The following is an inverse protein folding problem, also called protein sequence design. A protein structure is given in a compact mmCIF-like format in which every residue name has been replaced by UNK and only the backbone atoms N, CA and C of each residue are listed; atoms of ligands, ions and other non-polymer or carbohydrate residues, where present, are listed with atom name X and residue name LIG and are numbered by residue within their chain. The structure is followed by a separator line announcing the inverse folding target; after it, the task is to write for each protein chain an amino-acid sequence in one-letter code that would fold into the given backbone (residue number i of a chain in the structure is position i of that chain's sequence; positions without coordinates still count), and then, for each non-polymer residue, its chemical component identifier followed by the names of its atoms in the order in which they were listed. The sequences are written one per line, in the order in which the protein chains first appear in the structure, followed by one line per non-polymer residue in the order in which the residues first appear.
data_IF_912850702975
#
_entry.id   IF_912850702975
#
_cell.length_a   1.000
_cell.length_b   1.000
_cell.length_c   1.000
_cell.angle_alpha   90.00
_cell.angle_beta   90.00
_cell.angle_gamma   90.00
#
_symmetry.space_group_name_H-M   'P 1'
#
loop_
_entity.id
_entity.type
_entity.pdbx_description
1 polymer ?
#
# COMPACT_ATOMS: atom_id res chain seq x y z
N UNK A 1 2.65 -9.79 1.84
CA UNK A 1 1.95 -9.94 0.80
C UNK A 1 1.25 -8.75 1.23
N UNK A 2 0.66 -7.69 0.50
CA UNK A 2 0.42 -6.63 0.66
C UNK A 2 1.13 -5.57 -0.32
N UNK A 3 1.24 -4.33 0.05
CA UNK A 3 2.18 -2.83 -0.77
C UNK A 3 3.71 -3.52 -0.98
N UNK A 4 4.04 -4.70 -0.94
CA UNK A 4 5.69 -4.89 -0.83
C UNK A 4 5.94 -4.94 -2.04
N UNK A 5 5.10 -5.83 -2.90
CA UNK A 5 5.54 -5.73 -4.85
C UNK A 5 5.66 -4.11 -5.58
N UNK A 6 4.19 -3.22 -4.74
CA UNK A 6 4.44 -1.91 -4.90
C UNK A 6 6.06 -0.70 -4.98
N UNK A 7 5.91 -1.12 -3.20
CA UNK A 7 7.05 -0.51 -2.78
C UNK A 7 8.48 -1.00 -2.97
N UNK A 8 8.28 -2.09 -3.85
CA UNK A 8 9.92 -2.62 -4.38
C UNK A 8 9.16 -1.98 -5.79
N UNK A 9 8.65 -2.46 -6.70
CA UNK A 9 8.61 -1.53 -7.67
C UNK A 9 8.86 -0.07 -7.56
N UNK A 10 8.39 0.67 -6.61
CA UNK A 10 9.05 1.98 -6.58
C UNK A 10 10.55 2.11 -6.09
N UNK A 11 11.13 1.16 -5.15
CA UNK A 11 12.48 1.36 -5.14
C UNK A 11 13.37 1.14 -6.37
N UNK A 12 12.76 0.02 -7.17
CA UNK A 12 13.22 -0.16 -8.00
C UNK A 12 13.10 1.24 -9.06
N UNK A 13 11.93 2.26 -9.07
CA UNK A 13 12.24 3.04 -10.40
C UNK A 13 12.61 4.26 -9.89
N UNK A 14 13.33 4.33 -8.63
CA UNK A 14 13.93 5.55 -8.34
C UNK A 14 15.68 4.48 -7.76
N UNK A 15 15.47 3.57 -8.75
CA UNK A 15 17.19 3.09 -8.48
C UNK A 15 17.66 3.32 -7.36
N UNK A 16 16.93 2.91 -5.87
CA UNK A 16 17.41 2.91 -4.74
C UNK A 16 17.44 1.13 -3.92
N UNK A 17 16.94 0.54 -4.94
CA UNK A 17 16.98 -1.47 -4.69
C UNK A 17 16.31 -2.07 -6.07
N UNK A 18 16.69 -3.27 -5.84
CA UNK A 18 16.59 -4.14 -7.22
C UNK A 18 15.55 -4.88 -7.09
N UNK A 19 14.14 -5.15 -7.93
CA UNK A 19 13.81 -6.30 -7.48
C UNK A 19 14.01 -7.64 -7.84
N UNK A 20 13.41 -8.77 -6.94
CA UNK A 20 13.95 -10.13 -6.98
C UNK A 20 12.89 -11.06 -7.10
N UNK A 21 12.72 -11.29 -7.68
CA UNK A 21 11.09 -12.66 -8.19
C UNK A 21 11.54 -13.79 -7.39
N UNK A 22 11.03 -14.05 -6.05
CA UNK A 22 11.09 -15.24 -5.53
C UNK A 22 11.51 -16.31 -6.31
N UNK A 23 10.69 -16.44 -7.64
CA UNK A 23 10.81 -17.59 -8.58
C UNK A 23 11.93 -18.14 -9.02
N UNK A 24 12.34 -17.02 -9.40
CA UNK A 24 13.84 -17.18 -10.26
C UNK A 24 14.99 -16.90 -9.84
N UNK A 25 15.04 -16.93 -8.15
CA UNK A 25 15.77 -16.55 -7.02
C UNK A 25 16.70 -17.88 -7.00
N UNK A 26 18.34 -17.71 -7.14
CA UNK A 26 19.05 -19.02 -6.95
C UNK A 26 20.36 -17.75 -5.94
N UNK A 27 21.72 -18.74 -5.90
CA UNK A 27 22.63 -18.25 -5.23
C UNK A 27 23.06 -16.85 -5.99
N UNK A 28 23.76 -17.19 -7.12
CA UNK A 28 24.22 -16.53 -8.12
C UNK A 28 23.33 -14.98 -8.26
N UNK A 29 22.35 -15.01 -8.88
CA UNK A 29 21.52 -14.28 -8.79
C UNK A 29 21.53 -13.03 -7.53
N UNK A 30 21.35 -13.99 -6.42
CA UNK A 30 21.07 -13.06 -5.09
C UNK A 30 22.81 -12.26 -4.89
N UNK A 31 23.53 -12.94 -4.86
CA UNK A 31 24.79 -12.50 -4.79
C UNK A 31 25.48 -11.12 -5.74
N UNK A 32 24.78 -11.75 -6.98
CA UNK A 32 25.04 -10.92 -8.07
C UNK A 32 24.62 -9.33 -8.17
N UNK A 33 23.34 -9.45 -7.46
CA UNK A 33 22.48 -8.65 -7.13
C UNK A 33 22.74 -7.35 -5.88
N UNK A 34 22.95 -8.24 -4.81
CA UNK A 34 23.74 -7.51 -3.27
C UNK A 34 24.83 -6.64 -3.72
N UNK A 35 25.87 -7.28 -4.73
CA UNK A 35 26.70 -6.77 -5.05
C UNK A 35 26.27 -5.34 -6.53
N UNK A 36 25.71 -5.55 -7.11
CA UNK A 36 25.43 -4.33 -7.85
C UNK A 36 24.85 -3.28 -7.07
N UNK A 37 24.15 -3.21 -5.69
CA UNK A 37 23.51 -2.77 -5.40
C UNK A 37 24.69 -1.48 -4.63
N UNK A 38 25.82 -3.11 -3.84
CA UNK A 38 26.94 -2.02 -3.41
C UNK A 38 27.47 -1.44 -4.02
N UNK A 39 28.24 -1.89 -5.42
CA UNK A 39 29.19 -1.65 -6.51
C UNK A 39 28.91 -0.50 -7.08
N UNK A 40 27.86 -0.48 -7.30
CA UNK A 40 27.35 0.42 -8.26
C UNK A 40 27.00 2.41 -7.60
N UNK A 41 27.52 3.12 -7.59
CA UNK A 41 27.38 4.00 -6.94
C UNK A 41 25.92 4.90 -7.06
N UNK A 42 25.31 4.73 -7.73
CA UNK A 42 23.73 5.15 -8.44
C UNK A 42 23.15 5.06 -7.82
N UNK A 43 23.10 3.70 -6.61
CA UNK A 43 21.96 3.43 -5.86
C UNK A 43 22.63 4.77 -4.43
N UNK A 44 23.66 4.70 -3.85
CA UNK A 44 23.68 5.55 -3.05
C UNK A 44 23.41 6.81 -3.48
N UNK A 45 23.93 7.32 -4.18
CA UNK A 45 23.26 8.83 -4.62
C UNK A 45 21.94 8.82 -4.57
N UNK A 46 21.62 7.82 -5.14
CA UNK A 46 20.17 8.19 -5.40
C UNK A 46 19.37 8.09 -3.86
N UNK A 47 20.00 6.83 -3.59
CA UNK A 47 19.08 6.89 -1.89
C UNK A 47 19.70 8.23 -1.02
N UNK A 48 20.53 8.89 -1.07
CA UNK A 48 20.63 10.24 -0.42
C UNK A 48 19.98 11.63 -0.75
N UNK A 49 19.59 11.72 -2.33
CA UNK A 49 18.96 12.39 -2.73
C UNK A 49 17.38 12.20 -2.26
N UNK A 50 16.69 10.71 -2.52
CA UNK A 50 15.66 10.57 -2.11
C UNK A 50 15.49 10.97 -0.46
N UNK A 51 16.43 10.60 0.31
CA UNK A 51 16.34 11.08 1.69
C UNK A 51 16.64 12.39 2.02
N UNK A 52 17.14 13.16 1.38
CA UNK A 52 17.25 14.70 1.54
C UNK A 52 15.70 15.30 0.74
N UNK A 53 15.09 14.69 -0.08
CA UNK A 53 13.61 15.22 -0.41
C UNK A 53 12.62 14.60 0.56
N UNK A 54 12.87 13.49 1.18
CA UNK A 54 11.89 12.71 2.25
C UNK A 54 11.94 13.75 3.57
N UNK A 55 13.35 14.49 3.99
CA UNK A 55 13.46 14.99 5.21
C UNK A 55 13.02 16.69 4.83
N UNK A 56 12.85 16.64 3.84
CA UNK A 56 12.65 18.21 3.63
C UNK A 56 11.22 18.24 3.82
N UNK A 57 10.52 19.12 4.79
CA UNK A 57 9.45 19.39 5.40
C UNK A 57 9.23 20.19 6.11
N UNK A 58 8.04 21.06 5.76
CA UNK A 58 7.73 22.26 6.56
C UNK A 58 7.70 22.56 8.06
N UNK A 59 7.57 21.03 8.57
CA UNK A 59 7.67 20.92 10.44
C UNK A 59 8.64 19.73 10.61
N UNK A 60 9.20 19.48 11.65
CA UNK A 60 10.01 19.04 12.00
C UNK A 60 9.00 17.21 12.53
N UNK A 61 9.53 16.19 12.17
CA UNK A 61 8.59 14.60 12.03
C UNK A 61 8.11 14.91 13.95
N UNK A 62 9.22 14.95 14.89
CA UNK A 62 8.82 14.91 16.17
C UNK A 62 7.65 16.34 16.13
N UNK A 63 7.55 17.38 16.17
CA UNK A 63 6.74 18.06 16.26
C UNK A 63 5.70 17.74 15.21
N UNK A 64 5.55 17.46 14.56
CA UNK A 64 4.27 16.74 13.56
C UNK A 64 3.74 15.79 14.14
N UNK A 65 4.30 14.44 15.08
CA UNK A 65 3.87 13.60 15.16
C UNK A 65 3.12 13.88 17.03
N UNK A 66 3.87 15.30 17.64
CA UNK A 66 3.35 15.91 19.17
C UNK A 66 1.52 16.83 18.42
N UNK A 67 2.06 17.31 17.11
CA UNK A 67 0.51 17.83 16.90
C UNK A 67 -0.23 17.04 16.56
N UNK A 68 -0.53 15.79 15.80
CA UNK A 68 -1.28 15.22 15.58
C UNK A 68 -1.55 14.33 16.92
N UNK A 69 -1.07 13.96 17.81
CA UNK A 69 -1.35 13.34 19.01
C UNK A 69 -1.83 14.72 19.83
N UNK A 70 -1.88 16.01 20.04
CA UNK A 70 -2.47 16.83 20.92
C UNK A 70 -3.58 16.75 19.61
N UNK A 71 -3.68 16.97 18.39
CA UNK A 71 -4.90 17.02 17.58
C UNK A 71 -6.03 16.30 17.82
N UNK A 72 -5.83 14.63 18.64
CA UNK A 72 -6.45 13.55 18.35
C UNK A 72 -7.13 13.47 20.02
N UNK A 73 -6.13 14.40 21.35
CA UNK A 73 -6.59 14.22 22.73
C UNK A 73 -7.62 15.48 22.64
N UNK A 74 -7.63 16.50 21.75
CA UNK A 74 -8.51 18.53 21.48
C UNK A 74 -9.66 17.55 21.11
N UNK A 75 -9.71 16.87 19.70
CA UNK A 75 -10.70 16.31 19.50
C UNK A 75 -11.20 14.74 19.96
N UNK A 76 -11.46 14.61 21.26
CA UNK A 76 -11.58 13.60 22.03
C UNK A 76 -11.79 12.07 21.52
N UNK A 77 -10.48 11.96 20.00
CA UNK A 77 -10.26 10.80 19.98
C UNK A 77 -10.22 10.95 18.31
N UNK A 78 -10.76 12.09 17.90
CA UNK A 78 -10.89 12.89 16.26
C UNK A 78 -11.88 11.56 15.44
N UNK A 79 -13.18 11.30 16.13
CA UNK A 79 -14.00 10.44 14.91
C UNK A 79 -14.03 10.69 13.67
N UNK A 80 -13.84 11.91 13.13
CA UNK A 80 -14.01 12.17 11.88
C UNK A 80 -12.91 11.88 11.09
N UNK A 81 -11.63 11.51 11.78
CA UNK A 81 -10.49 10.59 11.12
C UNK A 81 -10.36 9.51 11.20
N UNK A 82 -11.25 8.74 11.85
CA UNK A 82 -10.85 7.46 11.91
C UNK A 82 -12.26 6.64 10.95
N UNK A 83 -11.68 5.89 10.25
CA UNK A 83 -12.05 4.96 8.74
C UNK A 83 -13.79 4.65 9.25
N UNK A 84 -14.80 4.94 8.54
CA UNK A 84 -16.20 4.01 9.09
C UNK A 84 -15.71 2.87 8.92
N UNK A 85 -14.91 2.08 8.42
CA UNK A 85 -15.34 0.69 7.89
C UNK A 85 -14.89 -0.32 9.34
N UNK A 86 -14.13 0.58 10.02
CA UNK A 86 -13.87 -0.08 11.63
C UNK A 86 -14.97 0.00 12.50
N UNK A 87 -16.41 0.35 11.81
CA UNK A 87 -17.57 0.25 12.18
C UNK A 87 -18.75 -0.23 12.01
N UNK A 88 -18.17 -0.80 10.43
CA UNK A 88 -19.05 -1.61 9.98
C UNK A 88 -19.40 -3.10 10.26
N UNK A 89 -20.51 -3.91 9.80
CA UNK A 89 -20.58 -5.65 10.83
C UNK A 89 -19.79 -6.04 9.55
N UNK A 90 -19.28 -7.16 9.59
CA UNK A 90 -18.69 -8.15 8.41
C UNK A 90 -19.14 -8.21 7.38
N UNK A 91 -20.67 -8.43 6.85
CA UNK A 91 -21.24 -8.39 6.12
C UNK A 91 -21.87 -7.33 5.15
N UNK A 92 -21.89 -6.23 6.22
CA UNK A 92 -21.44 -4.63 5.36
C UNK A 92 -20.08 -4.35 4.84
N UNK A 93 -18.88 -4.90 5.33
CA UNK A 93 -17.77 -4.75 4.97
C UNK A 93 -17.53 -5.77 3.55
N UNK A 94 -17.67 -6.91 3.90
CA UNK A 94 -18.32 -7.49 2.37
C UNK A 94 -19.02 -7.29 1.59
N UNK A 95 -20.01 -6.49 1.45
CA UNK A 95 -21.22 -5.63 0.78
C UNK A 95 -22.52 -7.27 0.32
N UNK A 96 -22.43 -7.74 1.49
CA UNK A 96 -23.16 -8.86 1.13
C UNK A 96 -24.52 -8.91 0.23
N UNK A 97 -25.20 -7.56 0.71
CA UNK A 97 -26.29 -6.91 -0.32
C UNK A 97 -26.80 -6.65 -1.38
N UNK A 98 -24.71 -6.08 -1.50
CA UNK A 98 -24.47 -6.02 -3.04
C UNK A 98 -24.54 -7.61 -4.08
N UNK A 99 -23.91 -7.91 -3.18
CA UNK A 99 -23.27 -9.52 -4.03
C UNK A 99 -24.80 -10.15 -4.12
N UNK A 100 -25.74 -9.90 -3.06
CA UNK A 100 -27.39 -10.61 -3.32
C UNK A 100 -27.79 -9.79 -4.46
N UNK A 101 -27.99 -8.82 -4.46
CA UNK A 101 -28.58 -7.88 -6.02
C UNK A 101 -28.26 -8.15 -7.16
N UNK A 102 -26.95 -8.12 -7.29
CA UNK A 102 -26.31 -8.93 -8.32
C UNK A 102 -26.55 -10.69 -8.68
N UNK A 103 -26.74 -11.27 -7.63
CA UNK A 103 -27.05 -12.44 -8.18
C UNK A 103 -28.69 -12.85 -8.37
N UNK A 104 -29.42 -12.14 -8.08
CA UNK A 104 -30.46 -11.76 -8.20
C UNK A 104 -30.95 -11.48 -9.39
N UNK A 105 -30.03 -10.05 -10.19
CA UNK A 105 -29.88 -10.16 -11.40
C UNK A 105 -29.60 -10.88 -12.75
N UNK A 106 -28.70 -11.59 -12.33
CA UNK A 106 -28.45 -12.48 -13.11
C UNK A 106 -29.00 -14.14 -13.07
N UNK A 107 -29.65 -14.01 -12.35
CA UNK A 107 -30.87 -14.79 -11.65
C UNK A 107 -32.34 -14.64 -12.72
N UNK A 108 -32.43 -13.79 -12.80
CA UNK A 108 -33.66 -13.10 -13.44
C UNK A 108 -33.26 -12.94 -14.70
N UNK A 109 -32.38 -12.56 -15.32
CA UNK A 109 -31.89 -12.88 -16.65
C UNK A 109 -32.09 -14.04 -17.19
N UNK A 110 -31.33 -15.06 -16.60
CA UNK A 110 -31.06 -16.06 -16.95
C UNK A 110 -32.74 -16.96 -17.15
N UNK A 111 -33.35 -16.47 -16.28
CA UNK A 111 -35.03 -16.97 -16.20
C UNK A 111 -35.96 -16.24 -17.15
N UNK A 112 -35.57 -15.10 -17.63
CA UNK A 112 -36.22 -14.82 -18.87
C UNK A 112 -35.60 -15.25 -19.77
N UNK A 113 -34.42 -16.00 -20.16
CA UNK A 113 -33.39 -15.99 -21.37
C UNK A 113 -34.05 -17.97 -21.63
N UNK A 114 -34.70 -18.42 -20.64
CA UNK A 114 -35.24 -19.43 -20.25
C UNK A 114 -36.77 -20.11 -20.35
N UNK A 115 -37.06 -18.79 -20.21
CA UNK A 115 -38.52 -18.91 -20.11
C UNK A 115 -39.26 -18.19 -22.11
N UNK A 116 -37.96 -17.26 -22.41
CA UNK A 116 -38.74 -16.92 -23.40
C UNK A 116 -37.74 -18.61 -24.38
#
# INVERSE_FOLDING_TARGET
FADQKYNAKIAERYDIGQVLHLKDLNEEGLLNSINTVLLDPRYKENIHKQSAIFRDQSMNILDNVIYWIEYVIRHKGAPHLRPAVLDLHWYQYLMMDVIVFYLLIIFFIVYIVKKV
#
